data_IF_003840483239
#
_entry.id   IF_003840483239
#
_cell.length_a   1.000
_cell.length_b   1.000
_cell.length_c   1.000
_cell.angle_alpha   90.00
_cell.angle_beta   90.00
_cell.angle_gamma   90.00
#
_symmetry.space_group_name_H-M   'P 1'
#
loop_
_entity.id
_entity.type
_entity.pdbx_description
1 polymer ?
#
# COMPACT_ATOMS: atom_id res chain seq x y z
N UNK A 1 38.62 36.34 64.14
CA UNK A 1 39.01 35.74 62.73
C UNK A 1 37.53 34.55 62.53
N UNK A 2 36.60 34.54 62.18
CA UNK A 2 35.46 33.61 61.81
C UNK A 2 35.64 32.50 60.87
N UNK A 3 36.08 31.39 61.56
CA UNK A 3 36.40 30.29 60.34
C UNK A 3 35.18 30.20 59.29
N UNK A 4 35.21 29.85 58.49
CA UNK A 4 34.11 29.57 56.98
C UNK A 4 34.09 28.32 57.17
N UNK A 5 32.98 27.99 57.65
CA UNK A 5 32.70 26.21 57.16
C UNK A 5 32.96 26.17 55.72
N UNK A 6 33.59 25.07 55.91
CA UNK A 6 33.61 24.57 54.41
C UNK A 6 32.61 24.44 54.05
N UNK A 7 31.98 24.77 52.93
CA UNK A 7 30.79 24.67 51.88
C UNK A 7 31.19 23.15 51.57
N UNK A 8 30.19 22.64 52.05
CA UNK A 8 29.76 20.86 52.35
C UNK A 8 29.46 20.59 50.90
N UNK A 9 30.06 20.78 49.52
CA UNK A 9 29.50 20.79 48.50
C UNK A 9 28.64 19.85 48.54
N UNK A 10 27.21 20.41 47.76
CA UNK A 10 26.44 19.55 47.95
C UNK A 10 26.44 18.44 46.59
N UNK A 11 26.21 16.75 46.80
CA UNK A 11 26.38 15.85 46.29
C UNK A 11 25.30 16.19 44.41
N UNK A 12 26.24 17.17 44.48
CA UNK A 12 25.32 17.53 42.33
C UNK A 12 25.61 15.97 42.20
N UNK A 13 24.49 15.55 41.32
CA UNK A 13 23.95 14.51 40.59
C UNK A 13 25.14 14.59 39.70
N UNK A 14 25.80 13.11 39.52
CA UNK A 14 26.82 12.72 38.42
C UNK A 14 25.51 12.70 37.68
N UNK A 15 25.57 13.62 36.87
CA UNK A 15 24.36 13.74 35.68
C UNK A 15 25.32 13.90 35.06
N UNK A 16 26.35 13.44 34.38
CA UNK A 16 27.26 13.03 33.54
C UNK A 16 26.74 11.72 32.82
N UNK A 17 26.08 11.50 32.24
CA UNK A 17 25.90 10.09 31.15
C UNK A 17 25.61 9.11 31.04
N UNK A 18 25.27 8.65 31.77
CA UNK A 18 24.75 7.22 31.40
C UNK A 18 24.48 7.26 30.39
N UNK A 19 25.68 6.58 29.53
CA UNK A 19 25.01 6.43 28.47
C UNK A 19 24.34 5.78 28.14
N UNK A 20 22.83 6.21 27.71
CA UNK A 20 21.59 5.40 27.04
C UNK A 20 22.46 4.89 25.96
N UNK A 21 22.80 3.55 25.74
CA UNK A 21 23.00 2.49 25.26
C UNK A 21 21.54 3.35 23.95
N UNK A 22 21.84 3.69 22.81
CA UNK A 22 20.69 4.16 21.85
C UNK A 22 20.48 2.82 21.56
N UNK A 23 19.42 1.72 21.89
CA UNK A 23 18.99 0.35 21.05
C UNK A 23 19.07 0.71 19.67
N UNK A 24 18.42 1.86 19.36
CA UNK A 24 18.05 2.08 17.49
C UNK A 24 19.26 2.68 17.01
N UNK A 25 20.71 3.08 17.30
CA UNK A 25 21.22 3.30 16.26
C UNK A 25 23.00 2.66 16.00
N UNK A 26 22.92 1.88 16.86
CA UNK A 26 23.58 0.59 16.87
C UNK A 26 23.07 -0.49 15.67
N UNK A 27 22.99 -0.35 14.55
CA UNK A 27 23.24 -1.53 13.44
C UNK A 27 24.81 -1.92 13.00
N UNK A 28 25.07 -2.51 14.03
CA UNK A 28 26.04 -3.28 13.81
C UNK A 28 26.88 -3.80 12.54
N UNK A 29 27.10 -3.19 11.90
CA UNK A 29 27.33 -3.71 10.11
C UNK A 29 28.29 -5.03 10.72
N UNK A 30 27.71 -6.19 9.84
CA UNK A 30 28.53 -7.70 10.50
C UNK A 30 29.44 -7.23 9.42
N UNK A 31 30.78 -7.60 10.12
CA UNK A 31 32.31 -7.50 9.17
C UNK A 31 32.41 -8.67 8.11
N UNK A 32 31.65 -9.56 8.46
CA UNK A 32 31.90 -10.67 7.48
C UNK A 32 30.19 -10.85 6.60
N UNK A 33 29.74 -10.09 5.68
CA UNK A 33 28.61 -10.52 5.19
C UNK A 33 28.29 -11.83 4.41
N UNK A 34 26.88 -12.74 4.44
CA UNK A 34 26.97 -13.83 3.94
C UNK A 34 26.94 -13.44 2.41
N UNK A 35 27.59 -13.30 1.13
CA UNK A 35 27.16 -12.68 -0.39
C UNK A 35 26.84 -14.16 -0.78
N UNK A 36 25.70 -14.64 -1.86
CA UNK A 36 25.21 -15.54 -2.08
C UNK A 36 26.02 -15.49 -3.89
N UNK A 37 26.42 -14.43 -4.06
CA UNK A 37 26.72 -13.98 -5.67
C UNK A 37 28.41 -13.64 -5.36
N UNK A 38 29.34 -14.41 -6.12
CA UNK A 38 30.84 -14.88 -5.52
C UNK A 38 30.83 -13.43 -6.61
N UNK A 39 30.65 -12.79 -7.51
CA UNK A 39 30.69 -11.12 -7.90
C UNK A 39 30.73 -10.28 -7.13
N UNK A 40 29.98 -9.60 -6.11
CA UNK A 40 30.03 -9.15 -5.08
C UNK A 40 30.74 -9.71 -4.26
N UNK A 41 30.98 -10.61 -3.84
CA UNK A 41 31.93 -11.09 -2.50
C UNK A 41 33.05 -10.60 -2.89
N UNK A 42 34.04 -10.41 -4.41
CA UNK A 42 35.18 -10.39 -4.50
C UNK A 42 34.99 -8.69 -4.36
N UNK A 43 33.75 -8.19 -4.38
CA UNK A 43 34.25 -6.50 -5.13
C UNK A 43 33.97 -5.81 -3.48
N UNK A 44 33.58 -6.82 -2.69
CA UNK A 44 32.98 -6.01 -0.99
C UNK A 44 34.59 -5.94 -0.25
N UNK A 45 34.79 -4.78 0.08
CA UNK A 45 35.77 -4.24 1.00
C UNK A 45 35.65 -4.33 2.73
N UNK A 46 35.87 -4.87 3.20
CA UNK A 46 35.84 -5.17 4.77
C UNK A 46 35.89 -3.89 5.66
N UNK A 47 37.06 -3.07 5.03
CA UNK A 47 37.15 -2.41 5.97
C UNK A 47 36.39 -0.60 5.93
N UNK A 48 35.55 -0.51 4.64
CA UNK A 48 35.18 0.60 4.01
C UNK A 48 33.23 -0.05 4.59
N UNK A 49 32.71 1.24 4.85
CA UNK A 49 31.05 1.07 4.95
C UNK A 49 30.25 0.30 4.08
N UNK A 50 28.85 -0.57 4.09
CA UNK A 50 28.32 -0.86 2.80
C UNK A 50 27.88 0.27 1.89
N UNK A 51 26.84 1.42 2.56
CA UNK A 51 26.68 1.99 1.79
C UNK A 51 28.04 2.54 0.56
N UNK A 52 29.43 2.71 1.54
CA UNK A 52 29.83 3.10 0.11
C UNK A 52 30.80 2.13 -0.84
N UNK A 53 30.53 0.44 0.05
CA UNK A 53 30.26 -0.54 -0.99
C UNK A 53 29.56 -0.57 -1.98
N UNK A 54 28.25 -0.26 -2.02
CA UNK A 54 26.95 -0.29 -2.96
C UNK A 54 27.47 0.83 -3.92
N UNK A 55 27.90 2.04 -3.50
CA UNK A 55 28.26 3.16 -4.10
C UNK A 55 29.38 2.66 -5.29
N UNK A 56 30.60 2.26 -4.74
CA UNK A 56 31.68 1.72 -5.63
C UNK A 56 31.35 0.41 -6.61
N UNK A 57 30.05 -0.24 -6.40
CA UNK A 57 29.76 -0.70 -7.33
C UNK A 57 28.38 -0.41 -8.07
N UNK A 58 28.14 0.99 -7.98
CA UNK A 58 27.55 1.46 -8.75
C UNK A 58 25.70 1.68 -8.63
N UNK A 59 25.76 0.84 -6.85
CA UNK A 59 24.37 0.57 -6.30
C UNK A 59 23.92 2.05 -5.41
N UNK A 60 22.75 1.63 -4.89
CA UNK A 60 22.15 2.96 -4.03
C UNK A 60 21.77 1.87 -2.90
N UNK A 61 22.29 2.64 -1.65
CA UNK A 61 22.23 1.83 -0.42
C UNK A 61 20.75 2.36 -0.28
N UNK A 62 19.90 3.61 0.28
CA UNK A 62 18.33 3.59 0.18
C UNK A 62 17.99 3.95 -0.98
N UNK A 63 17.27 3.08 -1.84
CA UNK A 63 17.02 3.29 -2.81
C UNK A 63 15.40 3.94 -2.44
N UNK A 64 14.56 3.65 -0.99
CA UNK A 64 13.34 4.08 -0.65
C UNK A 64 13.75 5.76 -0.34
N UNK A 65 14.66 5.89 0.03
CA UNK A 65 15.35 7.27 0.97
C UNK A 65 14.78 8.35 0.20
N UNK A 66 13.45 8.98 0.42
CA UNK A 66 12.94 10.44 0.00
C UNK A 66 14.32 11.75 -0.79
N UNK A 67 15.25 11.42 0.19
CA UNK A 67 16.12 12.85 0.17
C UNK A 67 16.97 12.21 -0.73
N UNK A 68 17.35 11.01 -0.92
CA UNK A 68 18.38 10.24 -2.14
C UNK A 68 18.33 10.98 -3.41
N UNK A 69 16.68 10.19 -3.31
CA UNK A 69 16.13 10.56 -5.17
C UNK A 69 15.63 11.81 -5.50
N UNK A 70 16.03 13.08 -4.31
CA UNK A 70 15.91 14.24 -4.51
C UNK A 70 16.99 14.95 -5.52
N UNK A 71 18.23 14.12 -5.40
CA UNK A 71 19.88 14.66 -5.69
C UNK A 71 20.60 14.55 -7.29
N UNK A 72 19.91 13.34 -7.88
CA UNK A 72 20.06 12.74 -9.28
C UNK A 72 19.04 12.91 -10.28
N UNK A 73 18.34 13.68 -10.22
CA UNK A 73 18.42 14.48 -11.60
C UNK A 73 19.47 14.82 -12.34
N UNK A 74 20.59 13.97 -12.92
CA UNK A 74 21.24 14.41 -13.61
C UNK A 74 20.04 15.24 -14.60
N UNK A 75 20.35 17.36 -14.77
CA UNK A 75 19.73 17.73 -15.71
C UNK A 75 19.71 17.43 -16.89
N UNK A 76 18.96 15.98 -17.22
CA UNK A 76 18.36 15.82 -18.79
C UNK A 76 17.50 16.83 -19.00
N UNK A 77 18.20 17.85 -19.42
CA UNK A 77 17.47 18.98 -20.39
C UNK A 77 16.32 18.29 -21.28
N UNK A 78 15.46 17.82 -21.13
CA UNK A 78 14.49 17.38 -22.27
C UNK A 78 14.08 18.22 -22.13
N UNK A 79 14.63 18.61 -24.05
CA UNK A 79 13.78 19.51 -24.87
C UNK A 79 12.57 18.67 -25.31
N UNK A 80 11.62 19.10 -25.58
CA UNK A 80 9.82 18.88 -25.75
C UNK A 80 10.07 17.12 -25.33
N UNK A 81 8.99 17.55 -23.83
CA UNK A 81 8.50 16.03 -23.80
C UNK A 81 6.81 16.47 -24.10
N UNK A 82 6.36 15.57 -24.90
CA UNK A 82 4.63 15.44 -24.75
C UNK A 82 4.21 15.41 -23.76
N UNK A 83 2.95 15.90 -23.48
CA UNK A 83 2.25 15.51 -22.11
C UNK A 83 1.98 14.04 -21.91
N UNK A 84 2.63 13.30 -21.26
CA UNK A 84 2.28 11.99 -19.98
C UNK A 84 0.87 12.32 -19.93
N UNK A 85 0.20 12.08 -20.85
CA UNK A 85 -1.64 11.24 -20.44
C UNK A 85 -1.42 10.64 -19.46
N UNK A 86 -2.07 11.24 -18.62
CA UNK A 86 -1.96 10.71 -17.21
C UNK A 86 -3.07 9.29 -17.07
N UNK A 87 -2.93 8.17 -17.70
CA UNK A 87 -3.87 6.99 -17.54
C UNK A 87 -4.50 6.77 -16.34
N UNK A 88 -5.53 7.01 -16.56
CA UNK A 88 -6.43 6.76 -15.24
C UNK A 88 -6.26 4.51 -15.06
N UNK A 89 -5.24 4.85 -14.32
CA UNK A 89 -4.91 3.15 -13.65
C UNK A 89 -6.83 2.84 -12.91
N UNK A 90 -7.39 1.64 -13.75
CA UNK A 90 -8.38 1.26 -12.89
C UNK A 90 -7.70 0.86 -11.41
N UNK A 91 -8.10 1.21 -10.33
CA UNK A 91 -8.02 0.90 -9.10
C UNK A 91 -8.31 -1.05 -10.10
N UNK A 92 -6.93 -1.86 -9.08
CA UNK A 92 -7.10 -3.00 -9.00
C UNK A 92 -7.88 -3.46 -8.22
N UNK A 93 -9.03 -3.84 -8.89
CA UNK A 93 -10.34 -4.12 -8.40
C UNK A 93 -10.88 -5.82 -8.69
N UNK A 94 -9.33 -6.54 -9.19
CA UNK A 94 -9.75 -8.16 -8.87
C UNK A 94 -9.14 -8.32 -7.75
N UNK A 95 -10.18 -9.44 -7.30
CA UNK A 95 -9.86 -10.03 -5.68
C UNK A 95 -8.77 -11.06 -5.95
N UNK A 96 -8.97 -11.22 -4.74
CA UNK A 96 -7.29 -11.55 -4.46
C UNK A 96 -7.57 -13.31 -5.16
N UNK A 97 -6.50 -14.22 -5.99
CA UNK A 97 -7.28 -15.43 -6.52
C UNK A 97 -6.97 -16.56 -5.32
N UNK A 98 -6.58 -16.14 -4.06
CA UNK A 98 -5.96 -16.88 -3.15
C UNK A 98 -7.92 -16.87 -2.36
N UNK A 99 -8.36 -16.40 -2.17
CA UNK A 99 -9.54 -16.39 -1.37
C UNK A 99 -10.26 -17.23 -2.33
N UNK A 100 -11.26 -18.34 -1.94
CA UNK A 100 -12.40 -19.32 -2.54
C UNK A 100 -13.54 -18.04 -2.31
N UNK A 101 -13.84 -16.79 -1.95
CA UNK A 101 -14.71 -16.23 -1.75
C UNK A 101 -14.27 -14.87 -1.44
N UNK A 102 -14.11 -14.09 -2.16
CA UNK A 102 -13.47 -12.84 -2.00
C UNK A 102 -14.28 -11.80 -1.53
N UNK A 103 -15.63 -12.02 -1.26
CA UNK A 103 -16.60 -11.07 -0.47
C UNK A 103 -17.35 -11.72 0.21
N UNK A 104 -17.36 -11.20 1.64
CA UNK A 104 -18.52 -11.92 2.64
C UNK A 104 -20.01 -11.75 2.68
N UNK A 105 -20.48 -13.13 2.99
CA UNK A 105 -21.25 -13.60 2.74
C UNK A 105 -22.57 -12.34 2.83
N UNK A 106 -22.51 -11.39 4.26
CA UNK A 106 -23.33 -10.51 4.50
C UNK A 106 -22.93 -9.20 3.62
N UNK A 107 -21.81 -8.57 3.10
CA UNK A 107 -21.37 -7.83 1.57
C UNK A 107 -22.11 -8.17 0.51
N UNK A 108 -22.24 -9.35 0.32
CA UNK A 108 -22.84 -9.70 -0.67
C UNK A 108 -24.53 -9.96 -0.79
N UNK A 109 -25.00 -10.19 -0.04
CA UNK A 109 -26.42 -9.90 0.69
C UNK A 109 -27.07 -8.29 0.97
N UNK A 110 -26.13 -7.89 1.27
CA UNK A 110 -26.10 -6.15 1.31
C UNK A 110 -26.46 -5.16 -0.16
N UNK A 111 -25.44 -5.89 -0.95
CA UNK A 111 -24.57 -5.00 -2.57
C UNK A 111 -25.94 -5.72 -3.17
N UNK A 112 -26.35 -6.95 -3.17
CA UNK A 112 -27.55 -7.70 -3.95
C UNK A 112 -29.00 -6.55 -3.73
N UNK A 113 -29.23 -6.37 -2.46
CA UNK A 113 -29.81 -5.49 -1.86
C UNK A 113 -30.18 -4.19 -2.36
N UNK A 114 -29.13 -3.57 -2.67
CA UNK A 114 -28.82 -2.00 -2.92
C UNK A 114 -29.27 -2.40 -4.65
N UNK A 115 -28.31 -3.38 -5.01
CA UNK A 115 -28.14 -3.55 -6.24
C UNK A 115 -29.70 -3.44 -7.52
N UNK A 116 -30.89 -4.42 -6.58
CA UNK A 116 -31.86 -4.88 -6.94
C UNK A 116 -32.87 -3.74 -6.88
N UNK A 117 -32.39 -2.59 -6.61
CA UNK A 117 -33.56 -1.30 -6.36
C UNK A 117 -32.99 -0.18 -7.08
N UNK A 118 -31.30 -0.16 -7.31
CA UNK A 118 -31.25 0.98 -7.86
C UNK A 118 -29.84 1.07 -9.37
N UNK A 119 -29.91 -0.95 -9.59
CA UNK A 119 -29.13 -1.19 -10.65
C UNK A 119 -27.19 -0.86 -10.57
N UNK A 120 -27.08 -0.02 -11.49
CA UNK A 120 -25.85 1.15 -11.49
C UNK A 120 -25.77 2.19 -10.84
N UNK A 121 -27.06 2.23 -10.72
CA UNK A 121 -26.38 4.34 -9.96
C UNK A 121 -26.31 3.88 -8.68
N UNK A 122 -25.24 4.34 -8.71
CA UNK A 122 -24.67 4.23 -6.99
C UNK A 122 -24.66 5.73 -6.59
N UNK A 123 -24.93 6.64 -7.03
CA UNK A 123 -25.44 8.26 -6.22
C UNK A 123 -26.54 8.20 -5.64
N UNK A 124 -27.71 7.24 -6.34
CA UNK A 124 -28.95 7.03 -6.09
C UNK A 124 -29.15 5.65 -4.89
N UNK A 125 -27.86 4.79 -4.63
CA UNK A 125 -28.12 3.92 -3.79
C UNK A 125 -27.23 4.69 -2.33
N UNK A 126 -26.58 5.51 -2.28
CA UNK A 126 -25.89 6.49 -1.50
C UNK A 126 -26.95 7.66 -0.91
N UNK A 127 -27.81 8.03 -1.49
CA UNK A 127 -28.97 8.85 -1.28
C UNK A 127 -30.30 7.56 -0.54
N UNK A 128 -30.24 6.80 -0.38
CA UNK A 128 -31.37 5.94 -0.57
C UNK A 128 -31.22 5.32 1.23
N UNK A 129 -30.95 6.27 1.86
CA UNK A 129 -30.88 5.99 3.66
C UNK A 129 -31.58 4.51 4.00
N UNK A 130 -32.96 4.02 2.97
CA UNK A 130 -33.54 2.76 3.34
C UNK A 130 -33.18 2.02 3.49
N UNK A 131 -32.37 1.60 1.86
CA UNK A 131 -31.78 0.51 1.05
C UNK A 131 -30.48 0.51 1.73
N UNK A 132 -29.75 1.44 2.02
CA UNK A 132 -28.20 1.69 2.33
C UNK A 132 -28.20 1.57 4.32
N UNK A 133 -28.31 0.50 4.42
CA UNK A 133 -28.51 0.84 6.18
C UNK A 133 -27.34 1.06 6.75
N UNK A 134 -26.15 0.06 5.93
CA UNK A 134 -24.73 0.48 6.09
C UNK A 134 -24.29 1.97 6.11
N UNK A 135 -25.28 2.77 5.37
CA UNK A 135 -24.87 4.23 5.34
C UNK A 135 -23.48 4.26 4.77
N UNK A 136 -23.37 3.13 3.66
CA UNK A 136 -21.64 3.37 3.17
C UNK A 136 -21.65 4.57 1.65
N UNK A 137 -20.51 5.25 1.95
CA UNK A 137 -20.60 6.71 0.63
C UNK A 137 -20.37 5.88 -0.70
N UNK A 138 -20.67 6.53 -1.41
CA UNK A 138 -20.69 6.08 -3.08
C UNK A 138 -19.46 5.46 -3.61
N UNK A 139 -18.30 5.49 -2.63
CA UNK A 139 -17.10 5.27 -3.48
C UNK A 139 -16.61 4.10 -2.62
N UNK A 140 -17.28 3.70 -2.00
CA UNK A 140 -17.36 2.26 -1.01
C UNK A 140 -18.62 1.34 -1.82
N UNK A 141 -19.40 1.78 -2.36
CA UNK A 141 -20.53 1.31 -3.05
C UNK A 141 -20.13 1.33 -3.98
N UNK A 142 -19.18 1.75 -5.09
CA UNK A 142 -18.94 1.49 -6.18
C UNK A 142 -18.08 0.46 -6.18
N UNK A 143 -16.82 0.40 -5.07
CA UNK A 143 -15.99 -0.79 -5.42
C UNK A 143 -16.62 -2.00 -4.78
N UNK A 144 -17.32 -2.00 -3.83
CA UNK A 144 -17.63 -3.31 -3.22
C UNK A 144 -18.83 -3.89 -5.04
N UNK A 145 -19.44 -3.09 -5.28
CA UNK A 145 -20.79 -3.24 -6.66
C UNK A 145 -19.45 -3.79 -7.76
N UNK A 146 -18.28 -3.21 -7.66
CA UNK A 146 -17.35 -3.48 -9.08
C UNK A 146 -16.50 -5.04 -8.63
N UNK A 147 -16.51 -5.31 -7.06
CA UNK A 147 -16.24 -6.61 -7.03
C UNK A 147 -16.95 -7.25 -7.21
N UNK A 148 -18.24 -7.43 -6.47
CA UNK A 148 -19.62 -8.49 -6.74
C UNK A 148 -20.00 -8.82 -8.10
N UNK A 149 -19.97 -7.94 -9.17
CA UNK A 149 -19.67 -7.92 -10.63
C UNK A 149 -18.31 -8.78 -11.24
N UNK A 150 -17.88 -8.84 -10.34
CA UNK A 150 -16.40 -9.41 -11.10
C UNK A 150 -16.15 -10.70 -10.46
N UNK A 151 -16.99 -11.50 -9.74
CA UNK A 151 -16.99 -12.47 -9.16
C UNK A 151 -17.80 -13.26 -10.25
N UNK A 152 -16.89 -14.66 -9.69
CA UNK A 152 -17.32 -15.63 -10.44
C UNK A 152 -18.92 -16.96 -10.26
N UNK A 153 -19.42 -16.97 -10.90
CA UNK A 153 -20.87 -17.98 -10.75
C UNK A 153 -20.52 -18.94 -9.10
N UNK A 154 -19.27 -19.55 -9.35
CA UNK A 154 -18.78 -20.51 -8.17
C UNK A 154 -18.36 -19.67 -7.28
N UNK A 155 -18.02 -18.62 -7.05
CA UNK A 155 -17.49 -18.07 -5.68
C UNK A 155 -18.47 -16.88 -5.14
N UNK A 156 -19.95 -17.15 -5.88
CA UNK A 156 -20.95 -16.15 -5.61
C UNK A 156 -21.93 -16.96 -4.28
N UNK A 157 -22.23 -16.46 -3.37
CA UNK A 157 -23.44 -17.45 -2.29
C UNK A 157 -24.90 -17.03 -2.52
N UNK A 158 -24.76 -15.41 -3.34
CA UNK A 158 -26.46 -15.18 -3.43
C UNK A 158 -26.59 -14.68 -4.83
N UNK A 159 -27.78 -15.11 -5.14
CA UNK A 159 -28.08 -14.75 -6.35
C UNK A 159 -28.12 -13.49 -7.14
N UNK A 160 -27.94 -13.38 -8.27
CA UNK A 160 -27.74 -11.85 -8.84
C UNK A 160 -28.99 -11.26 -9.06
N UNK A 161 -29.50 -9.49 -8.99
CA UNK A 161 -30.58 -9.49 -9.31
C UNK A 161 -30.92 -9.37 -11.10
N UNK A 162 -32.11 -9.58 -11.07
CA UNK A 162 -32.43 -10.03 -12.81
C UNK A 162 -31.73 -8.28 -13.88
N UNK A 163 -31.85 -6.91 -12.67
CA UNK A 163 -31.96 -6.22 -13.24
C UNK A 163 -30.30 -5.84 -13.77
N UNK A 164 -29.63 -6.56 -12.95
CA UNK A 164 -28.12 -6.30 -12.91
C UNK A 164 -27.01 -7.75 -13.67
N UNK A 165 -27.54 -8.95 -14.20
CA UNK A 165 -27.51 -9.56 -14.80
C UNK A 165 -26.81 -9.53 -16.17
N UNK A 166 -27.47 -8.18 -17.04
CA UNK A 166 -26.25 -7.60 -18.07
C UNK A 166 -25.14 -6.76 -17.81
N UNK A 167 -25.04 -6.56 -16.82
CA UNK A 167 -23.80 -5.76 -16.33
C UNK A 167 -22.96 -6.93 -15.93
N UNK A 168 -22.86 -7.65 -15.93
CA UNK A 168 -22.07 -9.25 -15.50
C UNK A 168 -20.88 -9.44 -16.55
N UNK A 169 -19.84 -9.92 -16.39
CA UNK A 169 -18.37 -10.00 -17.59
C UNK A 169 -18.54 -11.36 -18.21
N UNK A 170 -19.37 -11.62 -19.28
CA UNK A 170 -20.06 -12.53 -19.84
C UNK A 170 -21.38 -12.54 -19.68
N UNK A 171 -22.28 -11.55 -19.06
CA UNK A 171 -23.65 -11.62 -19.62
C UNK A 171 -24.59 -11.24 -20.99
N UNK A 172 -23.83 -9.99 -21.70
CA UNK A 172 -23.97 -9.29 -23.03
C UNK A 172 -23.84 -10.28 -24.04
N UNK A 173 -23.12 -11.36 -23.84
CA UNK A 173 -23.11 -12.47 -24.30
C UNK A 173 -24.13 -13.50 -25.00
N UNK A 174 -24.48 -13.21 -23.57
CA UNK A 174 -26.00 -14.17 -23.40
C UNK A 174 -27.25 -14.07 -24.01
N UNK A 175 -27.54 -12.01 -23.62
CA UNK A 175 -28.94 -11.39 -24.53
C UNK A 175 -28.58 -11.56 -26.00
N UNK A 176 -27.73 -11.54 -26.44
CA UNK A 176 -28.00 -11.77 -28.02
C UNK A 176 -28.72 -12.98 -28.72
N UNK A 177 -28.42 -14.22 -27.88
CA UNK A 177 -28.95 -15.77 -27.97
C UNK A 177 -30.12 -16.15 -28.45
N UNK A 178 -31.31 -14.70 -27.22
CA UNK A 178 -32.51 -15.30 -26.81
C UNK A 178 -33.64 -14.26 -28.01
N UNK A 179 -32.83 -14.25 -29.51
CA UNK A 179 -33.78 -13.03 -30.64
C UNK A 179 -34.03 -13.76 -31.72
N UNK A 180 -33.69 -15.06 -31.88
CA UNK A 180 -33.72 -15.94 -33.05
C UNK A 180 -35.04 -16.79 -32.85
#
# INVERSE_FOLDING_TARGET
>A
MVGHGRDRKRRAGRIGKVKLKTYRTWKRWDPNPKFTDKRIKKNWDTNISPSANLVKMGLVALPNDLNNSRGSSTKVTVTQSTPIELFDIPESDRPSLRSRYPLDEEEEKYIAKCMKKHGDNYLKMFRDTKTNDMQHTEQVLRKLGSRYLLLSPQQRRVEVPENVKPLLPGGAAAAEEEEE
#
